data_IF_207002172491
#
_entry.id   IF_207002172491
#
_cell.length_a   1.000
_cell.length_b   1.000
_cell.length_c   1.000
_cell.angle_alpha   90.00
_cell.angle_beta   90.00
_cell.angle_gamma   90.00
#
_symmetry.space_group_name_H-M   'P 1'
#
loop_
_entity.id
_entity.type
_entity.pdbx_description
1 polymer ?
#
# COMPACT_ATOMS: atom_id res chain seq x y z
N UNK A 1 33.59 6.62 -36.84
CA UNK A 1 32.87 5.51 -36.24
C UNK A 1 33.11 5.93 -35.61
N UNK A 2 31.75 6.33 -34.68
CA UNK A 2 31.88 6.89 -33.17
C UNK A 2 31.40 5.37 -32.48
N UNK A 3 32.36 4.70 -31.63
CA UNK A 3 31.39 3.86 -31.52
C UNK A 3 30.61 4.26 -30.25
N UNK A 4 29.14 3.83 -29.95
CA UNK A 4 28.31 4.02 -29.22
C UNK A 4 28.99 3.39 -27.68
N UNK A 5 29.67 3.59 -26.97
CA UNK A 5 29.55 3.37 -25.32
C UNK A 5 28.08 3.51 -24.65
N UNK A 6 27.27 2.08 -24.86
CA UNK A 6 26.42 1.83 -24.11
C UNK A 6 27.16 1.23 -22.94
N UNK A 7 26.77 2.95 -21.94
CA UNK A 7 27.19 2.94 -20.40
C UNK A 7 26.26 1.01 -20.20
N UNK A 8 26.79 0.38 -19.25
CA UNK A 8 26.42 -0.71 -18.81
C UNK A 8 26.07 -0.46 -17.84
N UNK A 9 24.70 -0.34 -17.48
CA UNK A 9 23.78 -0.24 -16.38
C UNK A 9 24.69 -1.28 -15.16
N UNK A 10 25.46 -1.16 -14.45
CA UNK A 10 25.72 -1.65 -13.09
C UNK A 10 24.51 -2.23 -12.19
N UNK A 11 24.03 -3.71 -11.91
CA UNK A 11 22.91 -4.06 -10.89
C UNK A 11 23.27 -3.26 -9.72
N UNK A 12 22.20 -2.80 -9.08
CA UNK A 12 22.24 -2.68 -7.71
C UNK A 12 21.53 -2.95 -6.90
N UNK A 13 22.07 -3.58 -5.42
CA UNK A 13 20.85 -3.95 -4.43
C UNK A 13 19.51 -3.13 -4.26
N UNK A 14 18.59 -3.56 -4.24
CA UNK A 14 17.68 -2.65 -3.71
C UNK A 14 16.89 -2.98 -1.77
N UNK A 15 16.82 -2.30 -0.88
CA UNK A 15 15.95 -2.23 0.05
C UNK A 15 14.58 -2.05 0.15
N UNK A 16 13.80 -2.86 0.51
CA UNK A 16 12.32 -2.51 0.22
C UNK A 16 11.95 -2.85 2.30
N UNK A 17 11.00 -1.84 2.48
CA UNK A 17 10.40 -1.71 3.62
C UNK A 17 8.88 -1.97 3.21
N UNK A 18 8.09 -3.04 3.54
CA UNK A 18 6.77 -2.72 3.92
C UNK A 18 6.13 -2.83 5.17
N UNK A 19 5.48 -1.92 5.00
CA UNK A 19 4.93 -1.23 6.43
C UNK A 19 2.95 -1.33 6.36
N UNK A 20 2.56 -1.94 7.34
CA UNK A 20 0.90 -1.51 7.05
C UNK A 20 0.52 -2.66 8.30
N UNK A 21 -0.91 -2.89 7.47
CA UNK A 21 -1.62 -3.92 8.36
C UNK A 21 -1.73 -5.49 7.89
N UNK A 22 -3.33 -6.03 7.84
CA UNK A 22 -3.31 -7.40 7.31
C UNK A 22 -2.52 -7.66 5.88
N UNK A 23 -2.98 -6.63 4.93
CA UNK A 23 -2.46 -7.05 3.36
C UNK A 23 -0.94 -7.07 3.29
N UNK A 24 -0.41 -6.18 3.79
CA UNK A 24 1.32 -6.26 4.05
C UNK A 24 1.91 -7.22 4.79
N UNK A 25 1.48 -8.02 5.55
CA UNK A 25 1.51 -9.07 6.41
C UNK A 25 1.10 -10.35 5.40
N UNK A 26 0.55 -10.44 4.47
CA UNK A 26 0.09 -11.32 3.47
C UNK A 26 -1.26 -12.20 4.22
N UNK A 27 -2.02 -11.67 4.79
CA UNK A 27 -2.95 -12.36 5.51
C UNK A 27 -4.20 -13.07 4.17
N UNK A 28 -4.87 -14.31 4.17
CA UNK A 28 -5.05 -14.70 2.67
C UNK A 28 -4.16 -15.58 1.99
N UNK A 29 -2.70 -15.07 1.55
CA UNK A 29 -1.82 -15.99 0.69
C UNK A 29 -1.05 -16.51 1.65
N UNK A 30 -0.59 -17.89 1.64
CA UNK A 30 0.31 -18.88 2.30
C UNK A 30 1.93 -18.62 1.68
N UNK A 31 2.19 -17.77 0.90
CA UNK A 31 3.48 -17.39 0.16
C UNK A 31 4.05 -15.76 0.59
N UNK A 32 3.41 -14.91 1.50
CA UNK A 32 3.85 -13.63 1.70
C UNK A 32 2.90 -12.51 1.16
N UNK A 33 1.92 -12.86 0.45
CA UNK A 33 1.51 -11.42 0.10
C UNK A 33 2.30 -10.57 -0.82
N UNK A 34 1.40 -9.63 -1.38
CA UNK A 34 2.32 -8.36 -2.56
C UNK A 34 3.42 -8.05 -2.90
N UNK A 35 4.03 -8.32 -0.94
CA UNK A 35 5.05 -7.94 -1.12
C UNK A 35 6.77 -8.87 -1.71
N UNK A 36 5.86 -10.11 -1.43
CA UNK A 36 6.91 -11.21 -1.77
C UNK A 36 6.74 -11.21 -3.45
N UNK A 37 5.52 -10.72 -4.06
CA UNK A 37 5.54 -10.78 -5.43
C UNK A 37 6.24 -9.74 -5.71
N UNK A 38 6.12 -8.44 -5.38
CA UNK A 38 6.93 -7.29 -5.61
C UNK A 38 8.18 -7.38 -5.97
N UNK A 39 8.59 -7.89 -5.14
CA UNK A 39 10.00 -8.70 -4.59
C UNK A 39 10.14 -9.35 -5.72
N UNK A 40 9.83 -10.38 -5.99
CA UNK A 40 9.86 -11.00 -7.52
C UNK A 40 10.07 -10.72 -9.11
N UNK A 41 9.51 -9.48 -8.60
CA UNK A 41 9.18 -8.87 -10.06
C UNK A 41 10.27 -7.53 -10.02
N UNK A 42 10.84 -7.24 -9.22
CA UNK A 42 12.16 -6.50 -8.94
C UNK A 42 13.07 -7.19 -9.46
N UNK A 43 13.62 -8.32 -9.02
CA UNK A 43 14.42 -9.31 -8.85
C UNK A 43 14.74 -9.87 -10.03
N UNK A 44 13.40 -10.02 -10.79
CA UNK A 44 14.01 -9.96 -12.77
C UNK A 44 13.97 -9.23 -13.63
N UNK A 45 14.84 -7.71 -13.09
CA UNK A 45 15.07 -6.76 -13.73
C UNK A 45 16.70 -6.88 -14.01
N UNK A 46 17.48 -6.30 -14.78
CA UNK A 46 18.45 -6.26 -15.15
C UNK A 46 18.99 -5.43 -14.54
N UNK A 47 18.80 -4.13 -14.01
CA UNK A 47 19.40 -3.52 -13.51
C UNK A 47 19.60 -3.74 -12.06
N UNK A 48 19.00 -4.58 -11.19
CA UNK A 48 18.87 -5.28 -10.11
C UNK A 48 20.02 -6.11 -10.21
N UNK A 49 20.31 -6.47 -8.85
CA UNK A 49 21.41 -7.37 -8.42
C UNK A 49 20.50 -8.37 -7.26
N UNK A 50 19.96 -7.67 -6.09
CA UNK A 50 19.28 -8.32 -5.19
C UNK A 50 18.31 -7.61 -4.70
N UNK A 51 17.49 -7.88 -4.21
CA UNK A 51 16.01 -7.45 -3.62
C UNK A 51 16.12 -7.80 -1.95
N UNK A 52 16.40 -6.97 -0.85
CA UNK A 52 16.27 -7.05 0.35
C UNK A 52 15.22 -6.66 1.24
N UNK A 53 14.52 -7.42 1.75
CA UNK A 53 13.31 -6.95 2.25
C UNK A 53 12.70 -7.47 3.73
N UNK A 54 12.17 -6.22 4.33
CA UNK A 54 11.74 -6.14 6.03
C UNK A 54 10.37 -6.10 5.48
N UNK A 55 9.51 -6.64 5.76
CA UNK A 55 8.23 -6.80 5.99
C UNK A 55 7.74 -6.64 7.80
N UNK A 56 7.05 -5.36 8.19
CA UNK A 56 6.58 -5.26 9.62
C UNK A 56 5.04 -4.69 9.52
N UNK A 57 4.36 -5.60 8.50
CA UNK A 57 2.80 -5.68 8.37
C UNK A 57 2.24 -6.59 9.92
N UNK A 58 1.09 -5.67 10.07
CA UNK A 58 0.80 -6.60 11.16
C UNK A 58 -0.43 -6.18 11.21
N UNK A 59 -1.70 -7.82 11.35
CA UNK A 59 -2.87 -8.10 11.14
C UNK A 59 -3.71 -6.73 12.23
N UNK A 60 -4.77 -6.52 11.61
CA UNK A 60 -5.41 -5.32 12.41
C UNK A 60 -4.98 -4.15 13.46
N UNK A 61 -3.68 -3.85 12.36
CA UNK A 61 -3.28 -2.36 12.84
C UNK A 61 -3.82 -0.73 12.30
N UNK A 62 -3.82 -0.11 12.99
CA UNK A 62 -5.06 1.05 12.39
C UNK A 62 -3.43 1.99 12.38
N UNK A 63 -3.94 3.32 11.82
CA UNK A 63 -3.08 4.28 11.07
C UNK A 63 -2.79 5.25 12.72
N UNK A 64 -3.32 5.20 13.62
CA UNK A 64 -2.94 5.47 14.95
C UNK A 64 -1.45 4.80 15.37
N UNK A 65 -1.01 3.50 14.98
CA UNK A 65 -0.25 2.62 15.36
C UNK A 65 0.94 2.60 14.47
N UNK A 66 0.98 3.09 13.21
CA UNK A 66 1.92 2.97 12.12
C UNK A 66 2.78 3.83 13.04
N UNK A 67 2.65 5.19 13.72
CA UNK A 67 4.08 5.74 13.90
C UNK A 67 4.64 4.79 14.51
N UNK A 68 4.38 4.52 15.38
CA UNK A 68 5.30 3.50 16.64
C UNK A 68 6.19 2.52 15.79
N UNK A 69 5.58 1.98 14.91
CA UNK A 69 5.89 1.00 13.89
C UNK A 69 7.29 1.52 12.76
N UNK A 70 7.39 2.79 12.40
CA UNK A 70 8.12 3.77 11.90
C UNK A 70 9.16 4.45 12.64
N UNK A 71 8.93 4.42 13.95
CA UNK A 71 9.79 4.65 14.81
C UNK A 71 10.92 3.70 15.54
N UNK A 72 10.08 2.80 15.70
CA UNK A 72 11.05 1.25 16.39
C UNK A 72 11.64 0.97 15.08
N UNK A 73 11.77 0.91 13.79
CA UNK A 73 12.31 0.76 12.83
C UNK A 73 12.95 1.76 11.26
N UNK A 74 13.18 2.30 12.53
CA UNK A 74 13.98 3.88 12.01
C UNK A 74 15.15 3.28 11.11
N UNK A 75 16.22 3.07 11.86
CA UNK A 75 17.35 2.22 10.83
C UNK A 75 17.49 1.71 9.75
N UNK A 76 16.26 0.82 9.79
CA UNK A 76 15.67 0.12 8.88
C UNK A 76 15.55 1.10 7.64
N UNK A 77 14.13 1.73 7.69
CA UNK A 77 13.79 3.02 6.97
C UNK A 77 14.80 3.54 6.46
N UNK A 78 15.95 4.17 7.22
CA UNK A 78 16.82 4.96 6.56
C UNK A 78 17.68 4.39 5.55
N UNK A 79 17.79 3.09 5.22
CA UNK A 79 18.13 2.56 4.01
C UNK A 79 17.27 2.30 2.89
N UNK A 80 16.19 2.13 3.25
CA UNK A 80 15.41 1.92 2.27
C UNK A 80 15.16 2.76 0.61
N UNK A 81 15.13 1.82 -0.33
CA UNK A 81 15.30 3.04 -1.52
C UNK A 81 13.69 2.52 -1.80
N UNK A 82 12.59 1.61 -1.38
CA UNK A 82 11.34 1.73 -1.56
C UNK A 82 10.57 1.43 -0.38
N UNK A 83 9.48 2.04 -0.24
CA UNK A 83 8.80 1.90 1.47
C UNK A 83 7.38 1.75 0.84
N UNK A 84 6.66 0.41 0.89
CA UNK A 84 5.27 -0.05 0.59
C UNK A 84 4.51 0.05 2.10
N UNK A 85 3.14 0.83 1.28
CA UNK A 85 2.35 1.04 2.77
C UNK A 85 1.07 0.43 2.52
N UNK A 86 0.43 -0.42 3.12
CA UNK A 86 -1.07 -0.45 3.25
C UNK A 86 -1.52 0.21 4.75
N UNK A 87 -2.81 0.71 4.67
CA UNK A 87 -3.32 1.31 6.10
C UNK A 87 -4.41 2.16 5.76
N UNK A 88 -5.54 1.86 6.61
CA UNK A 88 -6.84 2.62 6.54
C UNK A 88 -7.97 1.57 6.88
N UNK A 89 -7.56 0.56 6.16
CA UNK A 89 -8.90 -0.69 6.37
C UNK A 89 -9.69 -0.74 7.85
N UNK A 90 -8.57 -0.55 8.27
CA UNK A 90 -9.10 -0.95 9.71
C UNK A 90 -9.44 0.27 11.15
N UNK A 91 -8.75 1.30 10.39
CA UNK A 91 -9.87 2.30 10.43
C UNK A 91 -11.11 2.86 10.07
N UNK A 92 -11.76 2.76 8.70
CA UNK A 92 -12.88 2.56 8.35
C UNK A 92 -13.58 1.09 9.55
N UNK A 93 -13.36 0.04 9.35
CA UNK A 93 -13.79 -0.84 10.38
C UNK A 93 -13.90 -0.83 11.78
N UNK A 94 -12.87 0.03 12.17
CA UNK A 94 -13.20 0.67 13.31
C UNK A 94 -14.56 1.31 13.79
N UNK A 95 -14.51 2.28 12.94
CA UNK A 95 -16.23 3.50 12.68
C UNK A 95 -17.10 2.28 12.94
N UNK A 96 -16.99 1.33 11.72
CA UNK A 96 -18.49 0.11 11.38
C UNK A 96 -18.80 -0.30 13.15
N UNK A 97 -17.52 -1.11 13.59
CA UNK A 97 -17.99 -2.12 14.82
C UNK A 97 -18.18 -0.99 15.70
N UNK A 98 -17.50 0.53 16.07
CA UNK A 98 -18.18 1.19 17.42
C UNK A 98 -19.08 1.97 17.43
N UNK A 99 -19.88 1.57 16.03
CA UNK A 99 -21.13 2.61 15.65
C UNK A 99 -22.23 1.65 14.97
N UNK A 100 -22.02 0.48 15.29
CA UNK A 100 -23.15 -0.52 14.28
C UNK A 100 -24.46 -0.34 14.85
N UNK A 101 -25.28 0.46 15.54
CA UNK A 101 -26.57 0.80 15.80
C UNK A 101 -26.72 2.02 15.22
N UNK A 102 -25.81 2.89 15.02
CA UNK A 102 -25.93 4.51 14.86
C UNK A 102 -25.09 4.57 14.07
N UNK A 103 -24.61 4.17 12.99
CA UNK A 103 -24.06 4.05 11.51
C UNK A 103 -24.19 5.56 11.28
N UNK A 104 -23.45 6.47 10.72
CA UNK A 104 -23.75 7.85 9.79
C UNK A 104 -23.14 8.23 8.68
N UNK A 105 -22.94 8.94 8.24
CA UNK A 105 -21.96 9.27 7.21
C UNK A 105 -20.77 10.04 7.45
N UNK A 106 -21.40 11.18 8.40
CA UNK A 106 -20.83 12.17 9.19
C UNK A 106 -19.43 11.27 10.28
N UNK A 107 -19.75 10.05 10.53
CA UNK A 107 -18.55 9.12 11.70
C UNK A 107 -17.15 9.23 10.60
N UNK A 108 -17.78 8.29 9.35
CA UNK A 108 -16.93 8.14 8.53
C UNK A 108 -15.75 9.53 8.16
N UNK A 109 -16.48 11.01 7.89
CA UNK A 109 -16.03 11.85 7.62
C UNK A 109 -15.01 12.48 8.84
N UNK A 110 -15.34 12.51 10.04
CA UNK A 110 -14.33 12.77 10.71
C UNK A 110 -13.44 11.90 11.09
N UNK A 111 -13.36 10.57 10.76
CA UNK A 111 -12.40 9.98 11.00
C UNK A 111 -11.78 9.58 9.81
N UNK A 112 -12.21 10.07 8.49
CA UNK A 112 -11.28 9.89 7.27
C UNK A 112 -10.38 11.33 7.84
N UNK A 113 -10.68 12.43 7.91
CA UNK A 113 -10.38 13.64 7.89
C UNK A 113 -9.14 13.77 9.37
N UNK A 114 -9.68 12.75 10.44
CA UNK A 114 -8.15 12.21 11.20
C UNK A 114 -7.54 11.11 11.19
N UNK A 115 -7.36 10.49 10.07
CA UNK A 115 -6.71 9.58 9.46
C UNK A 115 -6.16 10.28 8.62
N UNK A 116 -6.41 11.27 7.24
CA UNK A 116 -5.55 12.05 6.49
C UNK A 116 -4.24 12.85 7.44
N UNK A 117 -4.95 13.17 8.91
CA UNK A 117 -3.81 14.13 9.12
C UNK A 117 -2.55 13.30 9.88
N UNK A 118 -3.46 11.84 10.33
CA UNK A 118 -1.92 10.91 10.83
C UNK A 118 -1.38 10.27 9.81
N UNK A 119 -1.35 10.32 8.23
CA UNK A 119 -1.25 9.79 7.24
C UNK A 119 -0.07 11.10 6.90
N UNK A 120 -0.69 12.50 6.64
CA UNK A 120 0.28 13.43 6.80
C UNK A 120 1.38 13.47 7.68
N UNK A 121 1.28 13.71 8.97
CA UNK A 121 2.46 13.32 10.34
C UNK A 121 3.22 12.20 10.09
N UNK A 122 2.78 10.93 9.18
CA UNK A 122 3.44 9.90 9.10
C UNK A 122 4.35 9.56 8.09
N UNK A 123 3.92 10.77 6.67
CA UNK A 123 5.06 11.06 5.58
C UNK A 123 5.74 12.07 5.67
N UNK A 124 5.69 12.81 6.70
CA UNK A 124 6.36 13.60 7.02
C UNK A 124 7.52 13.22 8.10
N UNK A 125 7.86 11.75 8.81
CA UNK A 125 8.02 11.34 9.72
C UNK A 125 9.52 10.64 8.95
N UNK A 126 8.19 10.02 8.04
CA UNK A 126 9.49 9.06 6.89
C UNK A 126 10.27 9.74 5.91
N UNK A 127 9.93 11.11 5.68
CA UNK A 127 10.51 12.21 4.52
C UNK A 127 12.02 12.56 5.81
N UNK A 128 11.64 12.57 6.88
CA UNK A 128 13.12 13.11 7.84
C UNK A 128 13.91 11.97 8.12
N UNK A 129 13.39 10.84 8.22
CA UNK A 129 14.08 9.29 8.50
C UNK A 129 14.83 8.97 7.02
N UNK A 130 13.95 9.29 5.94
CA UNK A 130 14.78 9.04 4.84
C UNK A 130 14.17 10.13 3.80
N UNK A 131 14.96 10.89 3.28
CA UNK A 131 14.31 11.89 2.30
C UNK A 131 14.24 11.43 0.92
N UNK A 132 15.14 10.41 0.54
CA UNK A 132 15.59 9.91 -0.49
C UNK A 132 14.39 8.42 -0.93
N UNK A 133 13.90 7.85 -0.05
CA UNK A 133 12.95 6.83 -0.44
C UNK A 133 11.99 6.69 -1.22
N UNK A 134 11.38 6.31 -2.03
CA UNK A 134 10.23 6.22 -3.06
C UNK A 134 9.39 5.81 -2.20
N UNK A 135 7.93 6.36 -1.35
CA UNK A 135 7.03 5.80 -0.71
C UNK A 135 5.86 5.55 -1.39
N UNK A 136 5.10 4.40 -1.27
CA UNK A 136 3.86 3.53 -1.92
C UNK A 136 2.94 3.67 -1.63
N UNK A 137 1.56 4.13 -1.31
CA UNK A 137 1.05 3.54 -0.58
C UNK A 137 -0.65 3.01 -1.68
N UNK A 138 -0.78 1.55 -1.00
CA UNK A 138 -1.88 1.10 -1.64
C UNK A 138 -3.04 1.50 -0.75
N UNK A 139 -4.16 1.92 -2.61
CA UNK A 139 -5.35 2.12 -1.56
C UNK A 139 -6.08 1.06 -1.12
N UNK A 140 -7.14 1.49 -0.75
CA UNK A 140 -8.40 0.56 -0.31
C UNK A 140 -9.36 0.25 -1.39
N UNK A 141 -9.64 -1.17 -1.34
CA UNK A 141 -11.03 -1.68 -1.91
C UNK A 141 -12.33 -2.13 -1.09
N UNK A 142 -13.47 -2.18 -1.44
CA UNK A 142 -14.30 -2.88 -0.45
C UNK A 142 -14.52 -4.40 -0.63
N UNK A 143 -13.82 -5.15 0.35
CA UNK A 143 -14.82 -6.33 0.24
C UNK A 143 -15.70 -6.50 -0.37
N UNK A 144 -16.71 -6.20 0.11
CA UNK A 144 -18.09 -6.57 -0.03
C UNK A 144 -18.66 -5.78 -0.64
N UNK A 145 -18.30 -5.48 -1.78
CA UNK A 145 -18.84 -5.26 -3.12
C UNK A 145 -19.95 -6.48 -4.08
N UNK A 146 -18.80 -7.35 -3.84
CA UNK A 146 -19.63 -8.52 -4.33
C UNK A 146 -20.84 -9.14 -3.63
N UNK A 147 -20.84 -9.06 -2.82
CA UNK A 147 -21.75 -9.71 -1.60
C UNK A 147 -22.58 -9.42 -1.13
N UNK A 148 -22.82 -7.46 -1.20
CA UNK A 148 -23.66 -6.17 -1.37
C UNK A 148 -23.29 -5.65 -2.35
N UNK A 149 -23.99 -5.57 -3.93
CA UNK A 149 -23.73 -4.84 -4.86
C UNK A 149 -24.64 -3.35 -5.30
N UNK A 150 -25.42 -3.86 -4.10
CA UNK A 150 -26.91 -2.63 -3.74
C UNK A 150 -26.54 -1.92 -2.89
N UNK A 151 -25.25 -1.89 -1.88
CA UNK A 151 -25.28 -0.96 -0.86
C UNK A 151 -23.49 -0.17 -1.41
N UNK A 152 -24.25 1.06 -1.84
CA UNK A 152 -23.40 2.05 -2.72
C UNK A 152 -22.58 2.98 -1.65
N UNK A 153 -23.13 2.93 -0.61
CA UNK A 153 -22.55 3.84 0.74
C UNK A 153 -21.45 3.66 0.80
N UNK A 154 -20.82 2.32 0.91
CA UNK A 154 -19.61 2.00 1.34
C UNK A 154 -18.59 2.18 0.48
N UNK A 155 -18.97 1.84 -1.28
CA UNK A 155 -18.14 2.30 -2.28
C UNK A 155 -17.92 4.09 -2.07
N UNK A 156 -18.66 4.96 -1.38
CA UNK A 156 -18.81 6.15 -1.75
C UNK A 156 -17.70 6.41 -0.22
N UNK A 157 -17.57 5.67 0.96
CA UNK A 157 -16.61 5.80 1.98
C UNK A 157 -15.19 5.66 1.31
N UNK A 158 -15.09 4.49 0.93
CA UNK A 158 -13.86 3.92 0.17
C UNK A 158 -13.03 4.84 -0.97
N UNK A 159 -13.92 5.35 -1.76
CA UNK A 159 -13.46 6.52 -2.69
C UNK A 159 -13.28 7.75 -1.70
N UNK A 160 -14.06 7.95 -0.74
CA UNK A 160 -13.65 9.25 -0.12
C UNK A 160 -12.23 8.77 0.53
N UNK A 161 -12.31 7.75 1.26
CA UNK A 161 -10.69 7.29 1.77
C UNK A 161 -9.52 7.11 0.94
N UNK A 162 -9.55 7.05 -0.23
CA UNK A 162 -8.59 6.91 -1.35
C UNK A 162 -8.36 8.24 -1.86
N UNK A 163 -8.92 9.15 -2.39
CA UNK A 163 -9.08 10.55 -2.03
C UNK A 163 -8.32 11.34 -1.36
N UNK A 164 -8.73 11.25 -0.02
CA UNK A 164 -8.18 11.75 1.39
C UNK A 164 -6.75 11.32 1.06
N UNK A 165 -6.44 9.81 0.94
CA UNK A 165 -5.03 9.74 0.64
C UNK A 165 -4.07 9.97 -0.23
N UNK A 166 -4.58 9.83 -1.44
CA UNK A 166 -4.41 10.42 -2.87
C UNK A 166 -3.79 12.21 -2.61
N UNK A 167 -4.50 13.02 -2.05
CA UNK A 167 -4.41 14.20 -1.70
C UNK A 167 -2.98 14.62 -0.57
N UNK A 168 -3.02 13.32 0.05
CA UNK A 168 -1.98 13.50 1.24
C UNK A 168 -0.63 13.50 0.30
N UNK A 169 -0.65 12.44 0.02
CA UNK A 169 0.36 11.92 -0.47
C UNK A 169 0.73 12.79 -2.14
N UNK A 170 0.25 13.38 -2.39
CA UNK A 170 0.41 14.59 -3.57
C UNK A 170 1.32 15.69 -3.05
N UNK A 171 1.30 15.99 -1.92
CA UNK A 171 2.38 17.35 -1.66
C UNK A 171 3.33 16.78 -1.40
N UNK A 172 3.95 15.72 -1.17
CA UNK A 172 5.13 14.89 -1.10
C UNK A 172 6.17 14.27 -2.37
N UNK A 173 7.14 14.96 -2.81
CA UNK A 173 7.78 14.50 -3.84
C UNK A 173 8.28 12.44 -3.12
N UNK A 174 8.26 11.72 -4.46
CA UNK A 174 8.78 10.56 -4.38
C UNK A 174 8.04 9.81 -3.75
N UNK A 175 6.65 10.02 -3.67
CA UNK A 175 5.69 9.23 -3.69
C UNK A 175 4.75 8.87 -4.49
N UNK A 176 3.72 7.89 -4.62
CA UNK A 176 2.85 7.09 -5.14
C UNK A 176 1.78 6.66 -4.44
N UNK A 177 0.21 7.15 -4.96
CA UNK A 177 -0.80 6.40 -4.61
C UNK A 177 -1.36 5.12 -5.97
N UNK A 178 -1.30 4.38 -5.00
CA UNK A 178 -1.66 2.94 -5.79
C UNK A 178 -3.18 2.66 -5.78
N UNK A 179 -4.13 2.91 -6.70
CA UNK A 179 -5.19 2.34 -6.68
C UNK A 179 -5.93 0.83 -7.22
N UNK A 180 -6.64 0.49 -6.06
CA UNK A 180 -6.72 -0.98 -6.33
C UNK A 180 -8.35 -1.19 -5.92
N UNK A 181 -8.94 0.02 -6.22
CA UNK A 181 -10.54 -0.21 -5.97
C UNK A 181 -11.22 -0.84 -7.33
N UNK A 182 -10.42 -0.83 -8.47
CA UNK A 182 -11.29 -1.31 -9.73
C UNK A 182 -10.84 -3.05 -10.00
N UNK A 183 -9.60 -3.82 -9.19
CA UNK A 183 -9.40 -5.18 -8.85
C UNK A 183 -10.50 -5.52 -8.79
N UNK A 184 -11.42 -5.28 -7.55
CA UNK A 184 -12.14 -6.02 -6.66
C UNK A 184 -13.63 -5.91 -6.87
N UNK A 185 -14.03 -4.53 -7.48
CA UNK A 185 -15.50 -4.17 -7.91
C UNK A 185 -16.31 -5.31 -8.65
N UNK A 186 -16.95 -6.01 -7.70
CA UNK A 186 -17.74 -7.22 -8.02
C UNK A 186 -17.33 -8.63 -7.97
N UNK A 187 -15.83 -9.01 -7.05
CA UNK A 187 -15.49 -10.06 -7.62
C UNK A 187 -14.91 -10.50 -5.83
N UNK A 188 -15.84 -11.68 -5.98
CA UNK A 188 -15.16 -12.60 -4.59
C UNK A 188 -14.33 -13.70 -5.01
N UNK A 189 -14.56 -13.95 -6.39
CA UNK A 189 -13.38 -15.11 -6.45
C UNK A 189 -11.68 -15.37 -6.33
N UNK A 190 -11.28 -13.33 -5.94
CA UNK A 190 -10.26 -13.08 -5.54
C UNK A 190 -9.60 -13.02 -3.73
N UNK A 191 -11.17 -13.27 -3.46
CA UNK A 191 -11.10 -13.22 -1.76
C UNK A 191 -10.53 -14.33 -0.85
N UNK A 192 -10.16 -14.22 -0.24
CA UNK A 192 -9.91 -15.19 0.46
C UNK A 192 -11.16 -16.19 1.19
N UNK A 193 -11.34 -17.27 2.07
CA UNK A 193 -12.24 -17.91 2.76
C UNK A 193 -12.83 -16.90 3.97
N UNK A 194 -12.72 -15.83 4.06
CA UNK A 194 -12.94 -14.92 5.05
C UNK A 194 -13.40 -13.76 4.31
N UNK A 195 -13.76 -14.00 2.59
CA UNK A 195 -14.51 -12.59 2.28
C UNK A 195 -14.11 -11.44 2.68
N UNK A 196 -12.70 -11.38 3.19
CA UNK A 196 -12.30 -10.15 3.41
C UNK A 196 -11.01 -9.92 2.90
N UNK A 197 -10.21 -10.54 2.67
CA UNK A 197 -8.84 -10.56 2.88
C UNK A 197 -8.56 -11.31 1.25
N UNK A 198 -7.72 -10.40 0.64
CA UNK A 198 -7.37 -11.11 -0.70
C UNK A 198 -6.76 -12.90 -0.76
N UNK A 199 -7.03 -13.04 -1.84
CA UNK A 199 -6.44 -14.96 -2.21
C UNK A 199 -5.15 -14.49 -2.64
N UNK A 200 -4.53 -15.42 -3.26
CA UNK A 200 -3.19 -15.64 -3.93
C UNK A 200 -3.41 -14.36 -5.27
N UNK A 201 -4.92 -15.34 -6.09
CA UNK A 201 -5.15 -14.26 -7.14
C UNK A 201 -5.57 -13.01 -6.97
N UNK A 202 -5.92 -12.17 -5.64
CA UNK A 202 -6.10 -10.88 -5.56
C UNK A 202 -4.58 -10.44 -4.93
N UNK A 203 -3.47 -10.94 -4.51
CA UNK A 203 -2.44 -10.41 -3.87
C UNK A 203 -1.72 -10.47 -5.40
N UNK A 204 -1.85 -11.76 -5.91
CA UNK A 204 -1.23 -10.99 -7.51
C UNK A 204 -1.07 -9.67 -8.70
N UNK A 205 -2.49 -9.76 -8.40
CA UNK A 205 -3.54 -8.57 -9.35
C UNK A 205 -2.83 -7.37 -8.57
N UNK A 206 -2.27 -6.97 -7.12
CA UNK A 206 -1.89 -5.96 -6.47
C UNK A 206 -0.53 -5.50 -6.47
N UNK A 207 -0.07 -6.34 -6.60
CA UNK A 207 1.29 -6.70 -7.03
C UNK A 207 1.77 -6.13 -8.60
N UNK A 208 1.31 -6.81 -9.24
CA UNK A 208 1.44 -6.26 -11.34
C UNK A 208 1.00 -5.32 -11.14
N UNK A 209 -0.33 -4.19 -10.25
CA UNK A 209 -0.59 -3.02 -10.21
C UNK A 209 0.52 -2.20 -9.53
N UNK A 210 1.04 -2.90 -8.47
CA UNK A 210 2.50 -1.60 -7.50
C UNK A 210 3.05 -1.71 -9.35
N UNK A 211 4.16 -2.93 -9.49
CA UNK A 211 5.07 -2.44 -10.38
C UNK A 211 5.05 -1.89 -11.62
N UNK A 212 3.68 -1.99 -11.99
CA UNK A 212 3.22 -1.37 -13.66
C UNK A 212 3.12 0.50 -13.14
N UNK A 213 2.44 0.86 -11.92
CA UNK A 213 2.83 1.93 -11.40
C UNK A 213 4.26 2.57 -11.22
N UNK A 214 5.03 1.64 -10.43
CA UNK A 214 6.42 1.95 -10.13
C UNK A 214 7.25 2.20 -12.19
N UNK A 215 6.86 1.55 -12.69
CA UNK A 215 7.02 2.18 -14.17
C UNK A 215 6.55 2.68 -14.97
N UNK A 216 5.34 3.13 -14.81
CA UNK A 216 5.19 4.28 -15.41
C UNK A 216 5.35 5.47 -14.73
N UNK A 217 5.20 5.35 -13.42
CA UNK A 217 6.08 6.86 -12.65
C UNK A 217 7.46 6.92 -12.94
N UNK A 218 8.67 6.10 -13.48
CA UNK A 218 9.95 5.99 -13.46
C UNK A 218 10.84 6.19 -12.42
N UNK A 219 10.65 5.13 -11.33
CA UNK A 219 10.87 4.93 -9.84
C UNK A 219 11.86 3.55 -10.62
N UNK A 220 11.42 3.26 -11.36
CA UNK A 220 12.55 1.90 -12.02
C UNK A 220 12.20 1.93 -14.08
N UNK A 221 13.47 2.59 -14.30
CA UNK A 221 13.84 2.96 -15.76
C UNK A 221 12.83 1.73 -17.06
N UNK A 222 12.42 2.26 -18.33
CA UNK A 222 12.23 0.62 -18.80
C UNK A 222 13.43 -0.31 -18.88
#
# INVERSE_FOLDING_TARGET
>A
MQENEQEQIKPRDLHVVALGDSLTEGVGDGKGGYVTLVKQYLEKREDVSEVFVQNFGKRGLRSEQLTDIITKNEPVIQKADLILITIGGNDVMKVVRSHFLSLTYELFVKEQQAFASRLDEQLQLLRYINPDAYIVLVGLYNPFSAAFPNISEMDGIIHMWNEGSKKVFSRYDYTLFVPIVDLFEGRDDILYDDQFHPNTRGYELIAQRIYEYLQQHEWIGE
#
